data_IF_723242897540
#
_entry.id   IF_723242897540
#
_cell.length_a   1.000
_cell.length_b   1.000
_cell.length_c   1.000
_cell.angle_alpha   90.00
_cell.angle_beta   90.00
_cell.angle_gamma   90.00
#
_symmetry.space_group_name_H-M   'P 1'
#
loop_
_entity.id
_entity.type
_entity.pdbx_description
1 polymer ?
#
# COMPACT_ATOMS: atom_id res chain seq x y z
N UNK A 1 27.61 -9.35 -4.27
CA UNK A 1 27.05 -9.95 -5.76
C UNK A 1 25.84 -9.73 -6.35
N UNK A 2 25.71 -9.38 -7.56
CA UNK A 2 24.05 -9.20 -7.84
C UNK A 2 23.69 -10.66 -7.50
N UNK A 3 21.90 -10.84 -7.33
CA UNK A 3 21.63 -11.61 -7.43
C UNK A 3 21.51 -12.54 -5.41
N UNK A 4 21.98 -11.87 -5.03
CA UNK A 4 22.34 -12.22 -3.73
C UNK A 4 22.05 -11.33 -2.77
N UNK A 5 21.21 -11.66 -1.52
CA UNK A 5 20.66 -11.22 -0.13
C UNK A 5 21.55 -10.05 0.37
N UNK A 6 22.49 -10.03 0.56
CA UNK A 6 23.36 -9.14 1.04
C UNK A 6 23.50 -8.09 -0.39
N UNK A 7 23.49 -8.76 -1.73
CA UNK A 7 23.68 -7.57 -2.83
C UNK A 7 22.49 -6.40 -2.96
N UNK A 8 21.09 -7.47 -2.99
CA UNK A 8 19.58 -6.85 -2.68
C UNK A 8 19.99 -5.22 -1.43
N UNK A 9 20.28 -5.91 0.22
CA UNK A 9 20.28 -5.31 1.07
C UNK A 9 21.11 -4.13 0.36
N UNK A 10 22.49 -4.24 -0.20
CA UNK A 10 23.59 -2.48 -0.51
C UNK A 10 22.31 -2.03 -1.21
N UNK A 11 21.97 -2.25 -2.35
CA UNK A 11 21.44 -1.60 -3.47
C UNK A 11 20.51 -0.93 -3.04
N UNK A 12 19.19 -1.84 -1.72
CA UNK A 12 18.46 -0.63 -1.04
C UNK A 12 18.49 0.34 -0.47
N UNK A 13 20.09 0.04 0.18
CA UNK A 13 20.48 1.46 1.16
C UNK A 13 20.81 2.09 0.24
N UNK A 14 21.28 1.98 -0.96
CA UNK A 14 22.07 3.28 -2.25
C UNK A 14 20.67 3.53 -2.77
N UNK A 15 19.51 3.12 -2.80
CA UNK A 15 18.36 3.88 -3.23
C UNK A 15 17.61 4.25 -2.35
N UNK A 16 17.30 3.83 -1.14
CA UNK A 16 17.22 5.24 -0.24
C UNK A 16 17.81 6.12 0.19
N UNK A 17 19.06 6.11 0.18
CA UNK A 17 20.23 7.14 0.00
C UNK A 17 19.89 8.26 -1.15
N UNK A 18 19.82 7.34 -2.41
CA UNK A 18 19.56 8.25 -3.65
C UNK A 18 18.58 9.33 -4.03
N UNK A 19 17.34 8.30 -3.76
CA UNK A 19 15.99 8.81 -4.31
C UNK A 19 14.79 9.48 -2.58
N UNK A 20 15.55 9.31 -1.54
CA UNK A 20 14.99 9.45 -0.47
C UNK A 20 14.17 8.15 0.38
N UNK A 21 13.53 8.72 1.38
CA UNK A 21 12.77 7.56 2.02
C UNK A 21 11.52 7.05 1.70
N UNK A 22 10.78 8.02 0.40
CA UNK A 22 9.25 7.38 -0.13
C UNK A 22 9.56 6.79 -1.24
N UNK A 23 10.95 6.56 -2.35
CA UNK A 23 10.92 6.04 -3.23
C UNK A 23 10.40 4.57 -3.03
N UNK A 24 10.41 3.32 -2.78
CA UNK A 24 9.43 2.43 -2.60
C UNK A 24 8.32 2.61 -2.51
N UNK A 25 8.08 3.64 -1.33
CA UNK A 25 6.46 3.27 -1.48
C UNK A 25 5.73 4.42 -2.75
N UNK A 26 6.78 5.43 -3.04
CA UNK A 26 5.99 5.73 -4.71
C UNK A 26 6.11 4.96 -5.91
N UNK A 27 6.82 3.95 -5.65
CA UNK A 27 6.85 2.84 -6.81
C UNK A 27 5.87 1.76 -6.41
N UNK A 28 5.48 1.15 -5.12
CA UNK A 28 4.56 0.37 -4.91
C UNK A 28 2.85 1.35 -5.02
N UNK A 29 2.69 2.43 -4.80
CA UNK A 29 1.51 3.01 -5.34
C UNK A 29 0.96 3.09 -6.42
N UNK A 30 2.49 3.13 -7.21
CA UNK A 30 1.90 3.35 -8.73
C UNK A 30 1.85 2.01 -9.33
N UNK A 31 2.24 1.29 -8.85
CA UNK A 31 1.88 -0.54 -9.44
C UNK A 31 0.91 -1.06 -8.84
N UNK A 32 0.73 -0.60 -7.49
CA UNK A 32 -0.90 -0.81 -6.73
C UNK A 32 -1.99 -0.13 -7.76
N UNK A 33 -1.71 1.62 -8.30
CA UNK A 33 -2.84 1.96 -9.03
C UNK A 33 -3.07 1.44 -10.47
N UNK A 34 -1.70 1.17 -11.31
CA UNK A 34 -1.94 0.42 -12.54
C UNK A 34 -2.83 -1.55 -12.44
N UNK A 35 -2.30 -1.95 -11.60
CA UNK A 35 -2.57 -3.13 -10.98
C UNK A 35 -4.60 -3.57 -10.83
N UNK A 36 -5.14 -3.70 -11.65
CA UNK A 36 -6.40 -3.81 -11.31
C UNK A 36 -6.81 -5.55 -10.81
N UNK A 37 -5.99 -5.63 -11.55
CA UNK A 37 -6.27 -7.83 -11.36
C UNK A 37 -6.40 -8.35 -10.38
N UNK A 38 -6.05 -7.89 -9.21
CA UNK A 38 -5.97 -8.71 -7.86
C UNK A 38 -6.62 -8.03 -7.03
N UNK A 39 -7.65 -9.20 -5.85
CA UNK A 39 -7.84 -9.17 -4.76
C UNK A 39 -9.53 -7.47 -4.70
N UNK A 40 -9.11 -6.76 -3.58
CA UNK A 40 -9.98 -5.39 -3.38
C UNK A 40 -10.37 -4.70 -5.09
N UNK A 41 -9.17 -4.75 -5.60
CA UNK A 41 -9.32 -3.79 -7.02
C UNK A 41 -9.87 -4.64 -7.92
N UNK A 42 -9.95 -5.74 -8.22
CA UNK A 42 -10.34 -6.72 -9.06
C UNK A 42 -12.06 -6.96 -8.95
N UNK A 43 -12.40 -6.52 -7.88
CA UNK A 43 -13.85 -6.80 -7.71
C UNK A 43 -14.30 -5.82 -6.63
N UNK A 44 -14.64 -4.78 -6.91
CA UNK A 44 -15.14 -3.49 -6.16
C UNK A 44 -16.35 -4.02 -5.47
N UNK A 45 -17.07 -4.66 -5.65
CA UNK A 45 -18.51 -5.54 -5.00
C UNK A 45 -17.72 -6.17 -3.53
N UNK A 46 -16.79 -6.84 -3.84
CA UNK A 46 -16.26 -7.49 -2.67
C UNK A 46 -15.50 -6.37 -1.53
N UNK A 47 -14.84 -5.33 -1.97
CA UNK A 47 -14.01 -4.64 -1.35
C UNK A 47 -15.72 -3.52 -0.41
N UNK A 48 -16.12 -3.53 -1.24
CA UNK A 48 -17.65 -2.98 -0.21
C UNK A 48 -18.13 -3.72 0.96
N UNK A 49 -18.60 -5.02 0.67
CA UNK A 49 -18.75 -5.74 1.27
C UNK A 49 -17.86 -5.99 3.13
N UNK A 50 -16.57 -6.01 2.15
CA UNK A 50 -15.58 -6.33 3.32
C UNK A 50 -15.52 -5.56 4.19
N UNK A 51 -15.37 -4.18 3.50
CA UNK A 51 -15.21 -2.41 4.31
C UNK A 51 -16.33 -2.64 5.13
N UNK A 52 -18.05 -2.69 4.80
CA UNK A 52 -18.85 -2.59 5.72
C UNK A 52 -19.02 -3.35 6.80
N UNK A 53 -18.37 -4.50 6.86
CA UNK A 53 -18.25 -5.81 7.85
C UNK A 53 -17.21 -5.49 8.85
N UNK A 54 -15.99 -4.79 8.35
CA UNK A 54 -15.28 -4.33 9.22
C UNK A 54 -15.78 -3.18 10.06
N UNK A 55 -16.03 -2.35 9.11
CA UNK A 55 -16.76 -1.00 9.80
C UNK A 55 -18.07 -1.37 10.84
N UNK A 56 -18.72 -1.95 10.74
CA UNK A 56 -19.73 -2.43 11.86
C UNK A 56 -19.42 -3.21 12.78
N UNK A 57 -18.33 -4.33 12.58
CA UNK A 57 -17.06 -4.31 13.89
C UNK A 57 -16.31 -3.88 14.45
N UNK A 58 -15.92 -2.62 13.78
CA UNK A 58 -15.05 -1.58 14.62
C UNK A 58 -15.50 -0.65 16.03
N UNK A 59 -14.65 -0.89 16.98
CA UNK A 59 -14.88 -0.43 17.94
C UNK A 59 -14.40 1.12 18.13
N UNK A 60 -13.88 1.67 17.01
CA UNK A 60 -13.19 2.97 17.03
C UNK A 60 -14.23 3.96 16.90
N UNK A 61 -15.31 3.99 16.73
CA UNK A 61 -16.55 4.68 16.40
C UNK A 61 -16.13 5.61 15.21
N UNK A 62 -17.59 6.24 14.63
CA UNK A 62 -17.38 6.98 13.09
C UNK A 62 -15.81 7.93 13.06
N UNK A 63 -15.43 8.29 11.94
CA UNK A 63 -14.38 9.27 11.70
C UNK A 63 -15.17 10.27 12.15
N UNK A 64 -14.84 11.49 12.68
CA UNK A 64 -14.97 12.77 13.11
C UNK A 64 -15.56 13.52 11.34
N UNK A 65 -16.50 14.23 11.66
CA UNK A 65 -16.95 15.43 10.76
C UNK A 65 -15.75 16.51 10.76
N UNK A 66 -15.25 17.01 9.59
CA UNK A 66 -14.86 18.35 10.22
C UNK A 66 -15.61 19.19 9.23
N UNK A 67 -16.69 19.84 10.10
CA UNK A 67 -17.46 20.73 9.56
C UNK A 67 -16.83 22.12 9.31
N UNK A 68 -16.73 22.33 8.41
CA UNK A 68 -15.90 23.80 8.17
C UNK A 68 -17.28 24.95 8.42
#
# INVERSE_FOLDING_TARGET
MAGTKQGGLKAAATNREKYGKDFYAKIGQKGGRLGCTGGFAANPALAKIAGAKGGRISRRGPAKKNVA
#
